data_IF_592359786561
#
_entry.id   IF_592359786561
#
_cell.length_a   1.000
_cell.length_b   1.000
_cell.length_c   1.000
_cell.angle_alpha   90.00
_cell.angle_beta   90.00
_cell.angle_gamma   90.00
#
_symmetry.space_group_name_H-M   'P 1'
#
loop_
_entity.id
_entity.type
_entity.pdbx_description
1 polymer ?
#
# COMPACT_ATOMS: atom_id res chain seq x y z
N UNK A 1 8.65 48.25 22.16
CA UNK A 1 8.08 47.99 21.02
C UNK A 1 8.05 46.61 20.68
N UNK A 2 7.34 46.19 20.36
CA UNK A 2 5.63 46.37 20.41
C UNK A 2 4.83 45.28 20.58
N UNK A 3 3.40 45.15 21.46
CA UNK A 3 2.72 43.65 21.27
C UNK A 3 1.97 43.56 20.06
N UNK A 4 2.44 42.67 19.37
CA UNK A 4 1.70 42.36 18.04
C UNK A 4 0.35 41.44 18.63
N UNK A 5 -0.56 41.97 18.90
CA UNK A 5 -2.09 41.54 19.01
C UNK A 5 -2.51 41.55 18.06
N UNK A 6 -2.94 39.98 17.61
CA UNK A 6 -3.30 38.84 16.37
C UNK A 6 -4.88 39.63 16.52
N UNK A 7 -5.36 40.24 15.04
CA UNK A 7 -6.60 41.20 15.06
C UNK A 7 -7.21 39.81 14.65
N UNK A 8 -8.15 39.65 15.54
CA UNK A 8 -9.26 38.89 14.75
C UNK A 8 -9.86 39.36 14.00
N UNK A 9 -9.47 38.58 12.64
CA UNK A 9 -10.55 38.73 11.50
C UNK A 9 -9.58 38.79 9.84
N UNK A 10 -8.27 39.02 10.29
CA UNK A 10 -7.47 39.02 9.20
C UNK A 10 -7.06 37.40 8.50
N UNK A 11 -7.51 37.38 7.19
CA UNK A 11 -7.57 35.76 6.60
C UNK A 11 -5.75 35.87 6.13
N UNK A 12 -5.70 34.59 6.03
CA UNK A 12 -4.38 34.17 4.88
C UNK A 12 -4.25 34.65 3.52
N UNK A 13 -5.15 35.61 2.85
CA UNK A 13 -5.18 36.02 1.69
C UNK A 13 -4.47 37.82 2.43
N UNK A 14 -5.50 38.59 3.60
CA UNK A 14 -4.67 39.73 3.83
C UNK A 14 -2.66 39.86 4.21
N UNK A 15 -2.39 38.17 4.64
CA UNK A 15 -0.83 38.05 5.26
C UNK A 15 -0.25 37.96 3.74
N UNK A 16 -0.77 37.90 2.68
CA UNK A 16 -0.05 37.05 1.58
C UNK A 16 0.32 38.38 1.17
N UNK A 17 -1.11 39.43 0.94
CA UNK A 17 -0.71 40.27 0.12
C UNK A 17 -0.05 41.26 0.72
N UNK A 18 0.03 41.90 2.15
CA UNK A 18 0.74 42.66 3.05
C UNK A 18 1.97 42.48 3.22
N UNK A 19 2.54 41.55 3.66
CA UNK A 19 3.97 40.67 3.45
C UNK A 19 4.52 40.35 2.30
N UNK A 20 3.76 39.73 1.20
CA UNK A 20 4.75 38.92 0.40
C UNK A 20 4.85 39.84 -0.84
N UNK A 21 3.83 40.71 -0.83
CA UNK A 21 3.88 41.87 -2.04
C UNK A 21 3.71 41.22 -3.17
N UNK A 22 3.05 40.25 -3.30
CA UNK A 22 2.61 39.80 -4.63
C UNK A 22 1.36 40.64 -4.84
N UNK A 23 1.26 41.32 -6.05
CA UNK A 23 -0.38 41.70 -6.39
C UNK A 23 -1.19 40.32 -6.80
N UNK A 24 -1.99 40.36 -5.50
CA UNK A 24 -3.00 38.97 -5.61
C UNK A 24 -4.40 39.98 -6.13
N UNK A 25 -5.14 39.47 -7.11
CA UNK A 25 -6.28 39.92 -8.05
C UNK A 25 -7.12 38.89 -6.72
N UNK A 26 -7.74 39.21 -6.18
CA UNK A 26 -9.09 38.92 -5.30
C UNK A 26 -10.16 37.96 -5.94
N UNK A 27 -10.14 39.47 -7.04
CA UNK A 27 -11.31 39.05 -8.50
C UNK A 27 -10.86 37.73 -9.05
N UNK A 28 -9.70 37.33 -9.11
CA UNK A 28 -9.23 36.14 -10.23
C UNK A 28 -10.07 34.87 -9.44
N UNK A 29 -10.63 33.95 -10.07
CA UNK A 29 -11.49 32.86 -9.59
C UNK A 29 -9.99 31.87 -9.56
N UNK A 30 -9.40 31.41 -9.82
CA UNK A 30 -8.52 30.87 -9.61
C UNK A 30 -7.51 31.27 -7.56
N UNK A 31 -7.51 32.61 -7.95
CA UNK A 31 -6.99 32.54 -6.48
C UNK A 31 -8.15 32.89 -4.96
N UNK A 32 -9.25 33.14 -5.76
CA UNK A 32 -10.80 32.85 -5.26
C UNK A 32 -10.72 31.56 -4.31
N UNK A 33 -10.28 30.46 -5.18
CA UNK A 33 -10.56 29.42 -4.79
C UNK A 33 -9.45 29.01 -3.90
N UNK A 34 -8.44 29.84 -3.59
CA UNK A 34 -7.34 29.39 -2.57
C UNK A 34 -7.70 29.86 -1.23
N UNK A 35 -8.84 30.71 -1.51
CA UNK A 35 -8.72 32.20 -0.36
C UNK A 35 -10.11 32.05 0.64
N UNK A 36 -11.48 31.36 -0.15
CA UNK A 36 -11.89 31.77 0.64
C UNK A 36 -12.66 30.43 1.57
N UNK A 37 -12.59 30.92 2.66
CA UNK A 37 -12.98 30.00 4.50
C UNK A 37 -14.44 29.67 3.97
N UNK A 38 -14.48 28.57 4.25
CA UNK A 38 -15.72 28.05 3.21
C UNK A 38 -16.85 28.15 3.85
N UNK A 39 -18.27 28.64 3.44
CA UNK A 39 -19.45 29.07 3.74
C UNK A 39 -20.19 27.48 4.79
N UNK A 40 -20.54 27.95 5.67
CA UNK A 40 -21.11 27.20 7.06
C UNK A 40 -22.28 26.20 5.84
N UNK A 41 -22.30 25.44 6.36
CA UNK A 41 -23.73 24.38 5.77
C UNK A 41 -24.05 24.69 4.28
N UNK A 42 -22.69 24.88 3.53
CA UNK A 42 -22.80 23.95 1.98
C UNK A 42 -22.13 22.63 1.74
N UNK A 43 -21.98 22.64 1.11
CA UNK A 43 -21.18 20.80 0.24
C UNK A 43 -19.84 21.73 -0.62
N UNK A 44 -19.16 21.44 -0.29
CA UNK A 44 -17.93 21.55 -1.31
C UNK A 44 -17.42 19.94 -1.96
N UNK A 45 -17.12 20.56 -2.86
CA UNK A 45 -16.74 19.12 -3.73
C UNK A 45 -15.54 19.02 -3.94
N UNK A 46 -14.67 18.09 -2.86
CA UNK A 46 -13.49 18.39 -2.86
C UNK A 46 -12.94 18.13 -3.89
N UNK A 47 -12.76 16.76 -4.51
CA UNK A 47 -12.51 16.46 -6.03
C UNK A 47 -13.19 16.98 -7.49
N UNK A 48 -13.97 17.77 -7.15
CA UNK A 48 -14.74 18.75 -8.65
C UNK A 48 -15.77 17.62 -9.60
N UNK A 49 -15.51 16.25 -8.69
CA UNK A 49 -16.08 15.08 -9.49
C UNK A 49 -17.46 14.66 -8.86
N UNK A 50 -17.96 15.44 -7.71
CA UNK A 50 -19.18 15.16 -7.15
C UNK A 50 -18.97 13.63 -6.22
N UNK A 51 -17.69 12.96 -5.92
CA UNK A 51 -17.20 11.82 -5.33
C UNK A 51 -16.86 11.96 -4.10
N UNK A 52 -16.31 13.18 -3.61
CA UNK A 52 -15.93 13.22 -2.37
C UNK A 52 -16.37 14.88 -1.84
N UNK A 53 -17.48 14.60 -1.03
CA UNK A 53 -17.88 16.47 -0.38
C UNK A 53 -17.76 16.24 0.99
N UNK A 54 -17.74 17.67 1.09
CA UNK A 54 -17.54 17.62 2.54
C UNK A 54 -18.51 19.14 2.98
N UNK A 55 -18.88 19.22 3.84
CA UNK A 55 -20.07 19.96 4.61
C UNK A 55 -19.22 20.78 5.95
N UNK A 56 -19.42 21.74 6.29
CA UNK A 56 -18.72 22.35 7.69
C UNK A 56 -19.99 22.66 8.39
N UNK A 57 -20.00 22.10 9.23
CA UNK A 57 -21.08 21.99 10.56
C UNK A 57 -20.90 22.95 11.81
N UNK A 58 -19.84 23.14 12.12
CA UNK A 58 -19.07 23.90 13.22
C UNK A 58 -17.99 24.17 12.28
N UNK A 59 -17.45 25.47 12.78
CA UNK A 59 -16.17 26.04 11.88
C UNK A 59 -15.00 25.86 13.24
N UNK A 60 -13.89 25.32 12.91
CA UNK A 60 -12.56 24.90 13.64
C UNK A 60 -12.46 26.64 14.27
N UNK A 61 -11.05 26.50 15.00
CA UNK A 61 -9.89 27.32 14.04
C UNK A 61 -9.40 28.13 13.49
N UNK A 62 -9.58 29.13 12.37
CA UNK A 62 -8.61 29.22 11.13
C UNK A 62 -7.47 28.94 11.12
N UNK A 63 -6.91 28.20 9.92
CA UNK A 63 -5.19 28.59 10.17
C UNK A 63 -4.40 27.41 10.52
N UNK A 64 -5.41 26.38 11.34
CA UNK A 64 -5.03 25.23 12.08
C UNK A 64 -4.91 23.64 11.54
N UNK A 65 -5.02 23.71 9.86
CA UNK A 65 -5.18 22.64 9.44
C UNK A 65 -3.84 21.88 9.52
N UNK A 66 -4.12 20.14 9.58
CA UNK A 66 -3.00 19.58 9.51
C UNK A 66 -2.59 19.48 8.23
N UNK A 67 -0.89 19.72 8.16
CA UNK A 67 0.00 18.91 7.34
C UNK A 67 0.07 17.00 7.32
N UNK A 68 0.52 16.89 5.83
CA UNK A 68 0.84 15.96 5.57
C UNK A 68 1.94 15.31 6.87
N UNK A 69 1.94 14.06 7.67
CA UNK A 69 2.65 13.54 8.87
C UNK A 69 2.05 14.28 9.78
N UNK A 70 1.38 15.08 10.36
CA UNK A 70 1.06 15.36 11.67
C UNK A 70 0.07 14.41 12.01
N UNK A 71 -0.06 13.90 13.48
CA UNK A 71 -0.82 13.38 14.01
C UNK A 71 -1.99 13.62 14.56
N UNK A 72 -3.52 13.40 14.38
CA UNK A 72 -4.77 13.73 14.35
C UNK A 72 -5.53 13.02 15.09
N UNK A 73 -5.85 13.60 15.92
CA UNK A 73 -7.11 13.44 17.22
C UNK A 73 -8.36 13.19 16.53
N UNK A 74 -9.37 12.37 16.56
CA UNK A 74 -10.52 12.42 15.99
C UNK A 74 -11.59 11.79 16.34
N UNK A 75 -12.88 12.47 16.10
CA UNK A 75 -14.43 11.72 16.79
C UNK A 75 -14.80 11.46 14.95
N UNK A 76 -14.81 9.98 14.77
CA UNK A 76 -15.68 9.42 13.46
C UNK A 76 -16.88 8.79 13.89
N UNK A 77 -17.60 9.44 13.14
CA UNK A 77 -19.29 8.51 13.29
C UNK A 77 -19.46 8.33 11.44
N UNK A 78 -19.63 7.35 11.16
CA UNK A 78 -19.58 6.53 9.77
C UNK A 78 -21.17 5.77 9.73
N UNK A 79 -21.58 6.82 8.67
CA UNK A 79 -23.00 6.37 8.70
C UNK A 79 -23.38 5.35 7.15
N UNK A 80 -24.24 4.46 6.80
CA UNK A 80 -24.59 4.21 5.39
C UNK A 80 -25.68 5.26 4.49
N UNK A 81 -24.85 6.26 3.59
CA UNK A 81 -25.94 6.89 3.19
C UNK A 81 -27.81 6.56 3.33
N UNK A 82 -27.54 5.49 2.31
CA UNK A 82 -28.96 4.83 2.54
C UNK A 82 -29.58 4.53 3.55
N UNK A 83 -29.83 3.81 4.35
CA UNK A 83 -30.16 3.59 5.44
C UNK A 83 -29.92 4.41 6.62
N UNK A 84 -28.96 5.15 7.05
CA UNK A 84 -28.56 5.78 8.48
C UNK A 84 -27.92 5.16 8.63
N UNK A 85 -27.50 4.03 8.96
CA UNK A 85 -27.19 2.68 10.09
C UNK A 85 -25.19 3.19 10.20
N UNK A 86 -25.21 3.22 11.33
CA UNK A 86 -24.32 3.38 12.03
C UNK A 86 -23.13 2.14 11.34
N UNK A 87 -22.32 2.32 11.00
CA UNK A 87 -20.93 1.30 10.64
C UNK A 87 -19.53 1.50 11.12
N UNK A 88 -19.25 2.68 12.10
CA UNK A 88 -17.96 3.18 12.16
C UNK A 88 -18.45 4.31 13.35
N UNK A 89 -17.97 3.98 14.91
CA UNK A 89 -18.03 4.73 15.73
C UNK A 89 -16.60 4.74 16.55
N UNK A 90 -16.03 5.68 16.12
CA UNK A 90 -15.12 6.15 17.34
C UNK A 90 -15.02 7.39 17.93
N UNK A 91 -14.11 7.60 19.05
CA UNK A 91 -14.35 8.69 19.96
C UNK A 91 -12.67 9.40 19.88
N UNK A 92 -11.47 8.85 20.15
CA UNK A 92 -10.40 9.68 20.33
C UNK A 92 -9.65 8.63 19.14
N UNK A 93 -10.14 8.50 18.00
CA UNK A 93 -9.45 7.70 16.96
C UNK A 93 -7.81 9.08 16.65
N UNK A 94 -6.69 7.83 16.60
CA UNK A 94 -5.44 9.07 16.66
C UNK A 94 -5.04 8.27 15.03
N UNK A 95 -4.75 9.13 14.16
CA UNK A 95 -4.37 8.48 12.56
C UNK A 95 -2.91 9.49 12.65
N UNK A 96 -2.12 9.36 11.76
CA UNK A 96 -0.91 9.87 11.24
C UNK A 96 -1.82 10.44 9.69
N UNK A 97 -1.57 11.28 9.44
CA UNK A 97 -2.90 12.44 8.42
C UNK A 97 -1.83 11.99 7.17
N UNK A 98 -2.35 11.46 6.14
CA UNK A 98 -1.75 10.91 4.96
C UNK A 98 -0.85 9.41 5.03
N UNK A 99 -0.94 8.64 5.89
CA UNK A 99 -0.78 7.28 5.95
C UNK A 99 -1.25 6.14 5.33
N UNK A 100 -2.45 7.00 5.28
CA UNK A 100 -3.61 5.93 4.68
C UNK A 100 -4.36 5.25 5.76
N UNK A 101 -4.28 5.55 7.02
CA UNK A 101 -4.90 4.77 8.20
C UNK A 101 -6.39 4.77 8.39
N UNK A 102 -6.89 5.42 7.63
CA UNK A 102 -8.40 5.32 7.44
C UNK A 102 -8.45 5.11 5.76
N UNK A 103 -10.15 5.24 5.60
CA UNK A 103 -10.36 4.95 3.93
C UNK A 103 -10.01 6.48 3.33
N UNK A 104 -9.66 5.97 1.74
CA UNK A 104 -8.89 7.82 1.14
C UNK A 104 -9.68 8.76 1.23
N UNK A 105 -10.75 9.03 1.15
CA UNK A 105 -11.58 9.98 1.12
C UNK A 105 -11.78 10.68 2.41
N UNK A 106 -11.59 10.31 3.35
CA UNK A 106 -11.63 10.59 4.90
C UNK A 106 -9.94 11.57 5.24
N UNK A 107 -8.94 10.42 4.83
CA UNK A 107 -7.45 11.14 4.93
C UNK A 107 -7.38 12.58 3.79
N UNK A 108 -7.86 12.39 2.55
CA UNK A 108 -8.00 13.97 2.06
C UNK A 108 -8.81 14.54 2.55
N UNK A 109 -9.95 14.73 3.11
CA UNK A 109 -11.01 15.31 3.24
C UNK A 109 -10.43 16.19 4.72
N UNK A 110 -9.40 15.03 5.97
CA UNK A 110 -9.10 15.96 7.47
C UNK A 110 -7.99 16.83 6.53
N UNK A 111 -7.12 16.48 6.03
CA UNK A 111 -6.29 17.60 5.63
C UNK A 111 -6.76 18.93 4.79
N UNK A 112 -8.47 18.97 4.64
CA UNK A 112 -9.09 20.12 4.68
C UNK A 112 -9.87 20.62 5.48
N UNK A 113 -9.78 20.57 6.88
CA UNK A 113 -10.11 20.85 8.19
C UNK A 113 -9.52 21.71 9.12
N UNK A 114 -10.07 22.13 10.05
CA UNK A 114 -9.15 23.12 11.10
C UNK A 114 -9.66 22.66 12.17
N UNK A 115 -9.15 22.57 13.21
CA UNK A 115 -8.98 22.25 14.67
C UNK A 115 -10.14 22.46 15.21
N UNK A 116 -11.11 21.76 15.96
CA UNK A 116 -12.08 21.78 16.62
C UNK A 116 -13.27 21.98 15.26
N UNK A 117 -12.94 21.74 14.36
CA UNK A 117 -14.15 21.87 12.74
C UNK A 117 -14.67 20.25 13.26
N UNK A 118 -16.46 20.36 13.17
CA UNK A 118 -17.20 19.16 13.38
C UNK A 118 -17.68 19.74 11.59
N UNK A 119 -17.36 17.89 10.52
CA UNK A 119 -17.92 18.53 9.00
C UNK A 119 -18.10 16.89 8.77
N UNK A 120 -19.32 16.85 8.10
CA UNK A 120 -20.08 15.66 7.40
C UNK A 120 -19.45 15.78 5.72
N UNK A 121 -18.30 14.26 5.87
CA UNK A 121 -18.19 14.28 4.81
C UNK A 121 -18.86 13.23 3.87
N UNK A 122 -19.31 13.19 2.74
CA UNK A 122 -19.79 12.24 1.87
C UNK A 122 -18.68 12.00 1.04
N UNK A 123 -18.41 10.69 0.93
CA UNK A 123 -17.28 9.44 0.50
C UNK A 123 -17.92 8.62 -0.39
N UNK A 124 -18.11 8.83 -1.72
CA UNK A 124 -18.36 7.77 -2.80
C UNK A 124 -17.71 6.34 -2.45
N UNK A 125 -18.21 5.30 -2.69
CA UNK A 125 -17.20 3.34 -2.49
C UNK A 125 -15.87 3.52 -3.05
N UNK A 126 -15.59 4.46 -4.36
CA UNK A 126 -14.35 4.38 -4.99
C UNK A 126 -13.46 5.14 -3.93
N UNK A 127 -13.55 5.83 -3.05
CA UNK A 127 -12.88 6.64 -2.18
C UNK A 127 -13.12 6.07 -0.53
N UNK A 128 -13.68 5.18 -0.06
CA UNK A 128 -14.24 4.66 0.56
C UNK A 128 -14.01 2.93 0.91
N UNK A 129 -15.15 1.88 0.62
CA UNK A 129 -14.56 0.50 0.68
C UNK A 129 -14.98 -0.06 -0.42
N UNK A 130 -15.38 0.36 -1.60
CA UNK A 130 -15.11 -0.13 -2.56
C UNK A 130 -16.29 -1.27 -2.93
N UNK A 131 -16.03 -1.91 -4.03
CA UNK A 131 -16.99 -3.19 -4.86
C UNK A 131 -16.49 -4.24 -4.00
N UNK A 132 -16.16 -4.40 -2.38
CA UNK A 132 -15.74 -5.35 -1.83
C UNK A 132 -16.24 -4.99 0.11
N UNK A 133 -16.96 -3.94 0.15
CA UNK A 133 -17.42 -3.25 1.11
C UNK A 133 -16.21 -3.81 2.28
N UNK A 134 -17.18 -3.81 3.49
CA UNK A 134 -16.59 -4.48 4.55
C UNK A 134 -17.77 -5.57 5.30
N UNK A 135 -17.54 -6.50 5.43
CA UNK A 135 -18.50 -7.44 5.80
C UNK A 135 -18.80 -7.51 7.26
N UNK A 136 -19.87 -7.74 8.01
CA UNK A 136 -21.46 -7.58 7.80
C UNK A 136 -21.78 -6.31 7.38
N UNK A 137 -21.11 -5.52 8.28
CA UNK A 137 -21.90 -4.04 8.35
C UNK A 137 -21.89 -3.01 6.80
N UNK A 138 -20.75 -3.24 6.16
CA UNK A 138 -20.82 -2.40 5.12
C UNK A 138 -20.82 -2.89 3.53
N UNK A 139 -22.07 -2.91 3.01
CA UNK A 139 -22.41 -4.00 1.67
C UNK A 139 -20.95 -3.08 0.61
N UNK A 140 -21.06 -3.65 -0.40
CA UNK A 140 -20.40 -3.44 -1.43
C UNK A 140 -20.76 -2.05 -2.01
N UNK A 141 -20.29 -1.26 -3.00
CA UNK A 141 -20.20 -0.32 -3.96
C UNK A 141 -20.99 0.80 -2.49
N UNK A 142 -20.88 0.86 -1.16
CA UNK A 142 -22.00 1.78 -0.27
C UNK A 142 -21.16 3.40 -0.40
N UNK A 143 -21.90 4.00 -0.41
CA UNK A 143 -21.38 5.14 0.39
C UNK A 143 -21.70 5.68 1.46
N UNK A 144 -20.48 6.00 2.16
CA UNK A 144 -20.49 6.72 3.26
C UNK A 144 -20.84 8.05 3.61
N UNK A 145 -21.62 8.32 4.74
CA UNK A 145 -21.77 9.70 5.06
C UNK A 145 -21.10 9.60 6.75
N UNK A 146 -19.77 10.72 6.90
CA UNK A 146 -18.80 10.14 7.81
C UNK A 146 -19.31 11.90 8.57
N UNK A 147 -19.56 11.99 9.92
CA UNK A 147 -19.65 13.09 10.84
C UNK A 147 -17.78 12.68 11.27
N UNK A 148 -17.10 13.28 10.98
CA UNK A 148 -16.17 13.78 11.72
C UNK A 148 -15.50 15.15 12.78
N UNK A 149 -15.10 15.32 13.86
CA UNK A 149 -14.96 16.15 14.61
C UNK A 149 -13.42 16.05 14.55
N UNK A 150 -12.31 17.02 14.20
CA UNK A 150 -10.85 17.00 14.50
C UNK A 150 -10.23 17.99 15.99
N UNK A 151 -10.18 17.00 16.82
CA UNK A 151 -9.94 17.18 17.69
C UNK A 151 -8.40 17.75 18.40
N UNK A 152 -7.58 17.45 17.55
CA UNK A 152 -6.20 18.00 17.93
C UNK A 152 -5.58 17.53 17.01
N UNK A 153 -4.52 18.35 16.13
CA UNK A 153 -3.02 18.10 15.94
C UNK A 153 -1.86 18.64 16.21
N UNK A 154 -1.18 17.49 16.23
CA UNK A 154 0.26 17.80 16.81
C UNK A 154 0.99 16.89 16.10
N UNK A 155 2.37 17.80 16.27
CA UNK A 155 3.66 17.55 15.43
C UNK A 155 3.78 15.84 15.17
N UNK A 156 4.22 15.42 13.70
CA UNK A 156 4.91 14.22 13.60
C UNK A 156 6.32 13.96 14.74
N UNK A 157 5.92 12.41 15.72
CA UNK A 157 7.08 12.63 16.63
C UNK A 157 8.13 11.96 15.90
N UNK A 158 9.28 12.51 16.47
CA UNK A 158 10.87 12.19 16.20
C UNK A 158 10.68 10.54 16.61
N UNK A 159 11.29 9.70 15.37
CA UNK A 159 11.12 7.90 15.41
C UNK A 159 12.51 7.77 16.40
N UNK A 160 13.36 8.84 16.73
CA UNK A 160 14.72 8.48 17.65
C UNK A 160 14.14 8.79 19.22
N UNK A 161 12.84 9.68 19.16
CA UNK A 161 12.87 9.97 20.68
C UNK A 161 11.56 8.95 21.27
N UNK A 162 11.03 8.21 20.70
CA UNK A 162 10.26 6.70 20.56
C UNK A 162 11.17 5.51 21.18
N UNK A 163 10.92 4.92 22.59
CA UNK A 163 10.89 3.67 22.90
C UNK A 163 10.77 2.68 22.10
N UNK A 164 11.61 1.64 22.44
CA UNK A 164 11.82 0.41 21.04
C UNK A 164 9.96 0.02 21.15
N UNK A 165 9.58 -0.39 22.37
CA UNK A 165 8.20 -0.55 22.89
C UNK A 165 7.12 0.12 21.91
N UNK A 166 7.08 1.46 22.12
CA UNK A 166 6.42 2.42 21.04
C UNK A 166 6.73 2.15 19.65
N UNK A 167 7.92 2.34 19.40
CA UNK A 167 8.03 1.72 17.68
C UNK A 167 7.75 0.36 17.14
N UNK A 168 7.80 -0.26 18.25
CA UNK A 168 7.10 -1.39 17.60
C UNK A 168 5.68 -1.98 17.96
N UNK A 169 5.14 -0.96 18.27
CA UNK A 169 3.47 -0.86 18.81
C UNK A 169 3.26 -0.24 17.42
N UNK A 170 4.05 0.60 17.50
CA UNK A 170 3.65 1.91 15.50
C UNK A 170 3.58 1.41 14.70
N UNK A 171 5.07 0.72 14.62
CA UNK A 171 5.16 -0.05 13.28
C UNK A 171 4.34 -1.67 13.16
N UNK A 172 3.93 -2.06 13.85
CA UNK A 172 2.95 -3.10 13.60
C UNK A 172 1.82 -2.70 13.56
N UNK A 173 0.68 -1.37 13.94
CA UNK A 173 -0.20 -0.98 13.68
C UNK A 173 -0.26 -0.73 12.04
N UNK A 174 0.55 -0.12 11.72
CA UNK A 174 1.25 0.47 10.54
C UNK A 174 1.02 -1.08 9.27
N UNK A 175 1.78 -1.85 9.85
CA UNK A 175 1.98 -3.62 9.06
C UNK A 175 0.14 -4.07 9.15
N UNK A 176 -0.28 -3.84 10.16
CA UNK A 176 -1.66 -4.46 10.07
C UNK A 176 -2.89 -3.76 8.72
N UNK A 177 -2.41 -2.24 9.35
CA UNK A 177 -3.15 -1.40 8.32
C UNK A 177 -2.61 -2.23 6.93
N UNK A 178 -1.55 -1.87 6.21
CA UNK A 178 -1.16 -2.92 5.36
C UNK A 178 -1.06 -4.00 4.47
N UNK A 179 -1.57 -4.63 5.89
CA UNK A 179 -2.83 -6.13 5.47
C UNK A 179 -3.98 -6.19 5.38
N UNK A 180 -4.65 -4.87 6.01
CA UNK A 180 -5.72 -4.67 5.39
C UNK A 180 -6.22 -4.29 4.06
N UNK A 181 -5.36 -3.38 3.75
CA UNK A 181 -5.10 -3.05 2.03
C UNK A 181 -4.60 -3.76 1.51
N UNK A 182 -3.76 -4.76 1.58
CA UNK A 182 -3.40 -6.00 0.52
C UNK A 182 -4.33 -6.78 0.40
N UNK A 183 -5.00 -7.29 1.89
CA UNK A 183 -6.71 -8.42 1.51
C UNK A 183 -7.25 -7.85 0.14
N UNK A 184 -7.51 -6.76 -0.03
CA UNK A 184 -8.09 -5.96 -0.10
C UNK A 184 -8.26 -5.71 -2.17
N UNK A 185 -6.42 -6.43 -2.48
CA UNK A 185 -6.06 -6.43 -3.40
C UNK A 185 -5.71 -4.48 -3.70
N UNK A 186 -5.35 -4.06 -2.96
CA UNK A 186 -4.94 -2.57 -3.15
C UNK A 186 -3.28 -2.70 -2.61
N UNK A 187 -2.43 -3.52 -3.99
CA UNK A 187 -0.85 -3.28 -3.33
C UNK A 187 -0.15 -2.02 -2.99
N UNK A 188 -0.74 -1.07 -3.77
CA UNK A 188 0.34 0.40 -3.58
C UNK A 188 0.08 0.76 -2.38
N UNK A 189 -1.13 0.94 -1.72
CA UNK A 189 -1.60 1.61 -0.71
C UNK A 189 -1.20 0.85 0.70
N UNK A 190 -1.25 -0.48 0.65
CA UNK A 190 -0.07 -1.99 1.26
C UNK A 190 1.01 -1.29 1.60
N UNK A 191 1.21 -0.97 0.17
CA UNK A 191 3.34 -0.97 0.10
C UNK A 191 4.07 0.37 0.85
N UNK A 192 3.16 1.55 0.78
CA UNK A 192 3.08 2.57 1.65
C UNK A 192 2.76 2.67 3.05
N UNK A 193 1.87 1.62 3.69
CA UNK A 193 1.74 1.31 5.25
C UNK A 193 2.82 0.47 5.34
N UNK A 194 3.55 -0.28 4.93
CA UNK A 194 4.35 -1.49 5.16
C UNK A 194 5.64 -0.54 5.02
N UNK A 195 6.19 0.39 3.84
CA UNK A 195 7.37 0.89 4.36
C UNK A 195 6.85 2.35 5.61
N UNK A 196 6.35 2.96 5.69
CA UNK A 196 6.01 4.03 6.74
C UNK A 196 6.21 2.52 8.24
N UNK A 197 5.66 1.22 8.07
CA UNK A 197 6.10 0.49 9.34
C UNK A 197 7.80 -0.10 9.31
N UNK A 198 8.07 0.38 8.50
CA UNK A 198 9.58 0.06 8.19
C UNK A 198 10.45 1.20 9.06
N UNK A 199 10.26 2.61 8.75
CA UNK A 199 10.42 3.62 9.35
C UNK A 199 10.73 2.80 11.05
N UNK A 200 9.70 2.74 11.41
CA UNK A 200 9.61 2.70 12.89
C UNK A 200 10.51 1.56 13.37
N UNK A 201 10.69 0.42 12.88
CA UNK A 201 10.84 -1.05 13.38
C UNK A 201 12.24 -1.11 12.33
N UNK A 202 12.96 -0.17 12.05
CA UNK A 202 14.84 -0.66 11.58
C UNK A 202 15.35 0.36 12.73
N UNK A 203 16.58 -0.30 12.58
CA UNK A 203 17.34 0.31 14.08
C UNK A 203 17.72 1.61 13.73
N UNK A 204 17.92 2.90 14.60
CA UNK A 204 18.11 3.79 14.34
C UNK A 204 19.53 4.32 14.82
N UNK A 205 20.22 5.44 14.46
CA UNK A 205 21.58 4.98 14.33
C UNK A 205 21.92 5.53 15.96
N UNK A 206 21.25 6.31 16.40
CA UNK A 206 22.00 6.15 17.77
C UNK A 206 21.89 4.78 18.99
N UNK A 207 21.57 3.68 18.50
CA UNK A 207 21.74 2.49 18.75
C UNK A 207 22.89 2.10 18.57
N UNK A 208 23.50 2.20 16.90
CA UNK A 208 24.59 1.60 17.03
C UNK A 208 26.05 2.10 17.60
N UNK A 209 26.11 4.13 17.85
CA UNK A 209 26.75 4.74 18.63
C UNK A 209 27.00 4.65 19.91
N UNK A 210 25.86 3.60 20.54
CA UNK A 210 25.93 3.65 22.37
C UNK A 210 27.40 2.91 22.42
N UNK A 211 28.69 3.28 22.29
CA UNK A 211 30.33 2.52 22.88
C UNK A 211 30.48 3.24 23.70
N UNK A 212 29.80 4.62 24.00
CA UNK A 212 30.65 5.59 24.84
C UNK A 212 29.64 6.55 25.54
N UNK A 213 29.56 6.85 26.98
CA UNK A 213 29.04 7.74 27.80
C UNK A 213 27.65 7.52 27.91
N UNK A 214 27.07 6.91 28.97
CA UNK A 214 26.10 7.34 30.10
C UNK A 214 24.75 7.30 30.37
N UNK A 215 24.27 6.37 30.70
CA UNK A 215 23.02 5.70 31.29
C UNK A 215 21.40 6.06 30.71
N UNK A 216 21.54 5.24 29.87
CA UNK A 216 20.27 5.26 29.28
C UNK A 216 20.07 3.29 29.28
N UNK A 217 18.79 2.89 29.40
CA UNK A 217 18.50 1.85 29.66
C UNK A 217 19.40 0.72 28.80
N UNK A 218 20.04 -0.31 29.50
CA UNK A 218 20.53 -1.70 28.85
C UNK A 218 19.17 -2.14 28.29
N UNK A 219 19.18 -1.66 26.68
CA UNK A 219 18.03 -2.34 25.86
C UNK A 219 18.36 -3.62 25.82
N UNK A 220 17.12 -4.52 26.26
CA UNK A 220 17.26 -6.03 26.93
C UNK A 220 17.56 -6.35 25.23
N UNK A 221 18.88 -7.15 24.54
CA UNK A 221 19.30 -8.03 23.16
C UNK A 221 17.94 -8.40 22.83
N UNK A 222 17.07 -9.01 23.57
CA UNK A 222 15.75 -9.52 23.36
C UNK A 222 14.78 -9.00 22.72
N UNK A 223 14.57 -7.33 23.51
CA UNK A 223 13.54 -6.37 22.60
C UNK A 223 13.81 -5.78 21.18
N UNK A 224 15.12 -5.61 21.38
CA UNK A 224 15.94 -5.58 19.76
C UNK A 224 15.58 -6.54 18.44
N UNK A 225 16.00 -7.75 19.37
CA UNK A 225 15.93 -8.96 18.56
C UNK A 225 13.98 -9.51 18.47
N UNK A 226 12.99 -9.06 18.84
CA UNK A 226 11.75 -8.80 18.59
C UNK A 226 11.51 -7.93 17.77
N UNK A 227 12.23 -6.43 17.60
CA UNK A 227 11.53 -5.48 16.34
C UNK A 227 12.26 -6.25 15.58
N UNK A 228 13.64 -6.57 15.26
CA UNK A 228 13.98 -7.15 14.24
C UNK A 228 13.42 -8.52 13.82
N UNK A 229 12.21 -9.31 14.36
CA UNK A 229 11.52 -10.12 13.68
C UNK A 229 10.78 -9.62 12.69
N UNK A 230 9.91 -8.47 13.51
CA UNK A 230 8.96 -8.28 13.16
C UNK A 230 9.21 -7.18 12.02
N UNK A 231 10.54 -6.65 12.04
CA UNK A 231 11.06 -6.03 10.88
C UNK A 231 10.75 -6.95 9.57
N UNK A 232 11.08 -8.22 9.69
CA UNK A 232 11.03 -9.22 8.80
C UNK A 232 9.84 -9.65 8.29
N UNK A 233 8.47 -9.86 9.03
CA UNK A 233 7.34 -9.66 8.61
C UNK A 233 7.39 -8.98 7.88
N UNK A 234 7.59 -7.61 7.93
CA UNK A 234 7.06 -6.31 7.24
C UNK A 234 7.63 -6.04 5.87
N UNK A 235 9.08 -6.57 5.95
CA UNK A 235 9.57 -6.99 4.23
C UNK A 235 9.32 -7.65 3.85
N UNK A 236 8.52 -9.45 4.25
CA UNK A 236 7.96 -10.17 3.42
C UNK A 236 6.42 -9.45 3.12
N UNK A 237 5.81 -9.16 3.57
CA UNK A 237 4.61 -8.74 3.63
C UNK A 237 4.99 -7.66 2.25
N UNK A 238 6.09 -6.77 1.98
CA UNK A 238 6.54 -5.55 1.24
C UNK A 238 6.78 -6.35 -0.41
N UNK A 239 7.38 -7.56 0.23
CA UNK A 239 7.90 -8.14 -1.06
C UNK A 239 6.76 -8.61 -1.95
N UNK A 240 5.65 -9.18 -0.90
CA UNK A 240 4.33 -9.60 -1.33
C UNK A 240 3.64 -8.32 -2.37
N UNK A 241 3.41 -6.99 -2.04
CA UNK A 241 2.87 -6.51 -2.57
C UNK A 241 3.57 -6.02 -3.68
N UNK A 242 5.10 -5.78 -3.72
CA UNK A 242 5.78 -5.20 -4.81
C UNK A 242 5.83 -6.65 -5.85
N UNK A 243 5.38 -7.61 -5.77
CA UNK A 243 5.23 -8.62 -6.73
C UNK A 243 4.26 -8.51 -7.31
N UNK A 244 2.97 -8.35 -6.91
CA UNK A 244 2.05 -7.82 -7.14
C UNK A 244 1.95 -6.73 -8.42
N UNK A 245 2.61 -5.60 -8.07
CA UNK A 245 2.89 -4.32 -9.23
C UNK A 245 4.01 -4.61 -9.72
N UNK A 246 4.37 -5.41 -9.95
CA UNK A 246 5.56 -6.23 -11.33
C UNK A 246 6.76 -5.38 -10.70
N UNK A 247 6.99 -5.20 -9.60
CA UNK A 247 8.29 -3.78 -9.20
C UNK A 247 9.27 -5.10 -8.51
N UNK A 248 9.91 -6.07 -9.61
CA UNK A 248 10.73 -7.21 -9.04
C UNK A 248 11.43 -6.84 -8.59
N UNK A 249 12.54 -5.68 -9.25
CA UNK A 249 13.87 -5.10 -8.50
C UNK A 249 13.66 -4.75 -7.14
N UNK A 250 12.90 -4.12 -6.84
CA UNK A 250 12.54 -3.78 -5.81
C UNK A 250 11.87 -4.73 -4.40
N UNK A 251 11.03 -5.71 -5.13
CA UNK A 251 11.32 -6.67 -4.50
C UNK A 251 12.09 -7.84 -4.12
N UNK A 252 13.01 -7.84 -4.96
CA UNK A 252 14.24 -8.26 -4.73
C UNK A 252 15.36 -8.02 -3.71
N UNK A 253 15.37 -6.55 -3.29
CA UNK A 253 16.13 -5.69 -2.30
C UNK A 253 15.56 -5.88 -0.70
N UNK A 254 14.02 -6.59 -1.36
CA UNK A 254 13.01 -6.42 0.19
C UNK A 254 13.13 -8.12 0.65
N UNK A 255 13.32 -9.04 -0.59
CA UNK A 255 13.79 -10.55 0.45
C UNK A 255 15.23 -10.53 0.57
N UNK A 256 15.74 -10.03 0.33
CA UNK A 256 17.22 -10.06 0.58
C UNK A 256 17.85 -9.54 1.49
N UNK A 257 16.90 -8.33 2.00
CA UNK A 257 16.82 -8.26 3.09
C UNK A 257 16.79 -9.05 4.22
N UNK A 258 15.77 -9.77 4.27
CA UNK A 258 14.82 -10.92 4.45
C UNK A 258 16.30 -12.13 4.88
N UNK A 259 16.74 -12.39 3.86
CA UNK A 259 17.59 -13.22 3.70
C UNK A 259 18.94 -12.86 4.41
N UNK A 260 19.24 -11.88 4.19
CA UNK A 260 20.94 -11.16 4.86
C UNK A 260 20.44 -11.55 6.01
N UNK A 261 19.49 -11.61 7.12
CA UNK A 261 19.11 -11.99 8.20
C UNK A 261 19.03 -13.77 8.59
N UNK A 262 18.40 -14.22 7.76
CA UNK A 262 17.95 -15.39 7.79
C UNK A 262 17.76 -16.23 6.44
N UNK A 263 19.23 -16.69 6.10
CA UNK A 263 19.72 -17.14 5.18
C UNK A 263 19.21 -18.31 4.54
N UNK A 264 18.95 -19.14 5.52
CA UNK A 264 17.19 -20.68 5.03
C UNK A 264 15.92 -20.04 5.09
N UNK A 265 15.52 -18.97 5.22
CA UNK A 265 14.03 -19.03 5.59
C UNK A 265 13.71 -18.84 3.74
N UNK A 266 13.20 -19.92 4.12
CA UNK A 266 12.18 -21.08 2.77
C UNK A 266 11.58 -19.77 2.32
N UNK A 267 10.11 -18.95 2.90
CA UNK A 267 9.43 -18.40 2.23
C UNK A 267 9.94 -17.06 1.25
N UNK A 268 11.33 -16.69 1.89
CA UNK A 268 12.45 -15.86 1.22
C UNK A 268 12.80 -16.15 0.12
N UNK A 269 13.17 -17.33 0.07
CA UNK A 269 14.09 -18.00 -0.73
C UNK A 269 13.04 -18.50 -1.58
N UNK A 270 11.71 -18.75 -1.76
CA UNK A 270 10.79 -19.31 -2.44
C UNK A 270 10.27 -17.66 -3.05
N UNK A 271 10.00 -16.76 -2.49
CA UNK A 271 9.44 -15.54 -3.06
C UNK A 271 10.84 -15.27 -3.81
N UNK A 272 11.94 -14.97 -3.23
CA UNK A 272 13.19 -14.72 -4.51
C UNK A 272 13.47 -15.45 -5.77
N UNK A 273 13.36 -16.81 -5.89
CA UNK A 273 13.04 -17.31 -6.94
C UNK A 273 12.07 -16.77 -7.72
N UNK A 274 10.33 -17.06 -7.19
CA UNK A 274 9.80 -16.47 -8.59
C UNK A 274 9.67 -14.98 -8.79
N UNK A 275 10.42 -14.20 -8.12
CA UNK A 275 10.52 -12.71 -8.50
C UNK A 275 11.61 -12.99 -10.19
N UNK A 276 12.82 -13.49 -9.35
CA UNK A 276 13.96 -13.60 -10.66
C UNK A 276 12.99 -14.81 -11.92
N UNK A 277 12.40 -15.67 -11.42
CA UNK A 277 11.74 -16.28 -12.91
C UNK A 277 10.63 -15.46 -13.47
N UNK A 278 9.77 -14.44 -12.84
CA UNK A 278 9.11 -13.66 -13.28
C UNK A 278 10.03 -12.44 -14.26
N UNK A 279 11.05 -12.18 -14.09
CA UNK A 279 12.08 -11.37 -14.09
C UNK A 279 12.69 -11.82 -15.73
N UNK A 280 12.50 -12.74 -16.37
CA UNK A 280 13.14 -14.21 -16.85
C UNK A 280 14.47 -14.37 -16.39
N UNK A 281 14.75 -14.41 -15.47
CA UNK A 281 15.91 -15.23 -15.15
C UNK A 281 15.65 -16.33 -14.45
N UNK A 282 15.46 -17.19 -15.33
CA UNK A 282 15.02 -18.55 -15.39
C UNK A 282 16.54 -19.39 -14.70
N UNK A 283 17.43 -19.45 -15.31
CA UNK A 283 18.35 -20.57 -14.59
C UNK A 283 19.02 -19.71 -12.99
N UNK A 284 18.76 -18.59 -12.48
CA UNK A 284 18.92 -18.26 -11.35
C UNK A 284 18.22 -18.22 -10.34
N UNK A 285 16.42 -18.27 -11.30
CA UNK A 285 15.63 -18.49 -10.08
C UNK A 285 15.73 -20.24 -9.66
N UNK A 286 16.21 -20.80 -10.81
CA UNK A 286 15.99 -22.57 -10.37
C UNK A 286 17.13 -22.97 -9.63
N UNK A 287 18.49 -22.26 -9.16
CA UNK A 287 19.28 -22.51 -8.63
C UNK A 287 18.73 -22.08 -7.22
N UNK A 288 18.38 -21.17 -6.85
CA UNK A 288 17.56 -20.04 -5.61
C UNK A 288 16.49 -21.55 -5.44
N UNK A 289 15.48 -21.91 -6.09
CA UNK A 289 14.44 -22.53 -5.88
C UNK A 289 15.17 -23.72 -5.27
N UNK A 290 16.36 -24.44 -5.78
CA UNK A 290 16.77 -25.84 -5.56
C UNK A 290 17.41 -25.53 -3.86
N UNK A 291 18.02 -24.31 -3.50
CA UNK A 291 18.29 -24.30 -1.88
C UNK A 291 16.87 -24.55 -1.71
N UNK A 292 16.12 -23.41 -1.71
CA UNK A 292 14.83 -23.82 -1.03
C UNK A 292 14.11 -25.59 -0.96
N UNK A 293 14.11 -26.16 -1.70
CA UNK A 293 13.82 -27.63 -1.97
C UNK A 293 14.69 -28.47 -1.45
N UNK A 294 15.68 -28.03 -1.28
CA UNK A 294 16.77 -28.47 0.05
C UNK A 294 16.37 -28.89 1.52
N UNK A 295 16.18 -27.61 1.95
CA UNK A 295 15.33 -27.29 2.94
C UNK A 295 14.19 -27.53 3.36
N UNK A 296 12.77 -27.77 2.66
CA UNK A 296 11.97 -27.97 2.19
C UNK A 296 11.53 -29.21 1.41
N UNK A 297 12.05 -30.45 1.09
CA UNK A 297 11.65 -31.57 -0.02
C UNK A 297 10.09 -31.68 -0.06
N UNK A 298 9.22 -31.61 1.06
CA UNK A 298 8.00 -32.00 0.38
C UNK A 298 6.82 -31.04 0.28
N UNK A 299 7.87 -29.98 -0.30
CA UNK A 299 6.96 -29.04 -0.58
C UNK A 299 6.47 -28.88 -1.76
N UNK A 300 5.26 -29.33 -1.92
CA UNK A 300 4.73 -29.63 -3.61
C UNK A 300 4.51 -28.45 -4.24
N UNK A 301 4.44 -26.95 -3.44
CA UNK A 301 4.52 -25.88 -4.32
C UNK A 301 5.76 -25.42 -4.81
N UNK A 302 6.83 -25.99 -4.24
CA UNK A 302 8.31 -25.66 -4.43
C UNK A 302 8.93 -26.72 -6.00
N UNK A 303 8.23 -28.13 -5.95
CA UNK A 303 8.58 -28.84 -6.89
C UNK A 303 8.12 -28.75 -8.06
N UNK A 304 6.72 -27.59 -8.18
CA UNK A 304 6.05 -27.91 -9.04
C UNK A 304 6.76 -26.44 -9.96
N UNK A 305 7.24 -25.35 -9.13
CA UNK A 305 7.99 -24.41 -9.55
C UNK A 305 8.99 -24.81 -10.55
N UNK A 306 9.75 -25.69 -9.65
CA UNK A 306 11.08 -26.26 -10.30
C UNK A 306 11.34 -27.27 -11.97
N UNK A 307 9.76 -27.57 -11.90
CA UNK A 307 9.43 -28.11 -13.16
C UNK A 307 8.92 -27.14 -14.45
N UNK A 308 8.51 -26.00 -13.57
CA UNK A 308 8.10 -25.42 -14.76
C UNK A 308 9.40 -24.80 -15.04
N UNK A 309 10.47 -24.17 -14.45
CA UNK A 309 11.87 -23.42 -14.85
C UNK A 309 12.05 -24.55 -15.59
N UNK A 310 12.56 -25.62 -15.09
CA UNK A 310 13.47 -26.76 -15.66
C UNK A 310 12.76 -27.08 -17.54
N UNK A 311 11.50 -26.87 -17.43
CA UNK A 311 10.84 -26.84 -18.75
C UNK A 311 11.50 -25.22 -19.56
N UNK A 312 11.05 -24.08 -18.75
CA UNK A 312 11.98 -22.76 -19.24
C UNK A 312 13.14 -22.70 -19.56
N UNK A 313 13.87 -23.47 -18.93
CA UNK A 313 14.97 -23.17 -19.23
C UNK A 313 15.62 -24.10 -20.79
N UNK A 314 15.17 -25.40 -20.68
CA UNK A 314 15.38 -26.34 -21.63
C UNK A 314 14.49 -25.20 -23.52
N UNK A 315 13.55 -24.79 -22.88
CA UNK A 315 13.21 -23.93 -24.08
C UNK A 315 14.54 -22.49 -24.56
N UNK A 316 14.44 -22.09 -23.56
CA UNK A 316 15.51 -20.96 -23.69
C UNK A 316 16.84 -20.96 -24.04
N UNK A 317 17.57 -22.37 -23.97
CA UNK A 317 18.47 -23.05 -24.09
C UNK A 317 18.51 -23.57 -25.81
N UNK A 318 17.56 -24.13 -26.18
CA UNK A 318 16.76 -24.90 -27.45
C UNK A 318 16.82 -23.27 -28.56
N UNK A 319 16.54 -21.91 -27.73
CA UNK A 319 16.10 -21.24 -28.76
C UNK A 319 17.34 -20.21 -28.65
N UNK A 320 18.36 -20.08 -27.80
CA UNK A 320 19.54 -19.76 -28.15
C UNK A 320 20.44 -20.58 -29.15
N UNK A 321 20.21 -21.70 -28.87
CA UNK A 321 21.13 -22.53 -30.10
C UNK A 321 20.47 -22.18 -31.35
N UNK A 322 18.80 -22.41 -31.48
CA UNK A 322 18.95 -21.71 -32.87
C UNK A 322 19.14 -20.62 -33.34
N UNK A 323 19.41 -18.87 -32.18
CA UNK A 323 19.84 -18.39 -32.65
C UNK A 323 21.21 -18.13 -33.20
N UNK A 324 22.40 -18.97 -32.31
CA UNK A 324 23.75 -18.65 -32.51
C UNK A 324 23.50 -19.68 -33.95
N UNK A 325 23.03 -21.20 -34.48
CA UNK A 325 22.88 -21.25 -35.41
C UNK A 325 22.68 -20.83 -36.66
N UNK A 326 21.42 -19.45 -36.35
CA UNK A 326 21.48 -18.65 -37.04
C UNK A 326 22.22 -17.44 -37.33
N UNK A 327 22.92 -16.89 -36.81
CA UNK A 327 23.64 -16.10 -36.75
C UNK A 327 24.73 -16.16 -37.34
N UNK A 328 25.58 -17.71 -37.34
CA UNK A 328 26.65 -18.25 -37.70
C UNK A 328 26.36 -18.56 -39.32
N UNK A 329 25.28 -18.28 -40.05
CA UNK A 329 25.05 -18.32 -41.05
C UNK A 329 25.20 -20.56 -41.46
N UNK A 330 25.19 -21.23 -40.52
CA UNK A 330 25.43 -22.58 -40.33
C UNK A 330 24.12 -23.00 -41.29
N UNK A 331 22.93 -22.11 -41.68
CA UNK A 331 22.06 -23.11 -42.44
C UNK A 331 22.62 -23.06 -44.05
N UNK A 332 23.31 -24.40 -43.75
CA UNK A 332 23.21 -25.39 -45.20
C UNK A 332 22.17 -25.45 -45.52
N UNK A 333 21.97 -24.64 -46.94
CA UNK A 333 21.22 -24.84 -47.64
C UNK A 333 20.73 -26.01 -48.64
N UNK A 334 19.73 -26.79 -47.64
CA UNK A 334 19.53 -27.83 -48.59
C UNK A 334 18.63 -27.31 -49.10
N UNK A 335 19.07 -26.65 -50.20
CA UNK A 335 18.43 -26.87 -51.54
C UNK A 335 18.68 -28.21 -52.18
N UNK A 336 17.41 -29.26 -51.56
CA UNK A 336 17.01 -30.35 -52.32
C UNK A 336 15.32 -30.41 -53.02
N UNK A 337 14.88 -30.09 -54.00
CA UNK A 337 13.48 -30.20 -54.71
C UNK A 337 13.49 -31.16 -54.19
N UNK A 338 12.48 -31.67 -53.29
CA UNK A 338 11.32 -32.95 -53.50
C UNK A 338 9.76 -32.20 -53.57
N UNK A 339 9.26 -31.57 -54.38
CA UNK A 339 7.79 -31.21 -54.62
C UNK A 339 7.33 -32.67 -54.06
N UNK A 340 6.70 -32.42 -52.86
CA UNK A 340 5.55 -33.45 -52.24
C UNK A 340 4.90 -32.56 -51.95
N UNK A 341 3.63 -32.87 -53.39
CA UNK A 341 1.90 -32.65 -52.90
C UNK A 341 1.61 -33.31 -51.95
N UNK A 342 1.08 -32.35 -50.95
CA UNK A 342 0.15 -33.06 -49.91
C UNK A 342 -0.70 -31.68 -49.31
N UNK A 343 -2.47 -31.94 -50.10
CA UNK A 343 -3.82 -31.89 -50.11
C UNK A 343 -3.95 -30.71 -49.29
N UNK A 344 -4.52 -29.77 -49.30
CA UNK A 344 -4.71 -28.77 -48.22
C UNK A 344 -6.41 -29.47 -47.74
N UNK A 345 -6.10 -30.46 -46.03
CA UNK A 345 -7.23 -30.75 -45.72
C UNK A 345 -7.43 -30.09 -44.18
N UNK A 346 -7.64 -28.66 -44.82
CA UNK A 346 -8.82 -27.60 -44.23
C UNK A 346 -9.35 -28.53 -42.99
N UNK A 347 -8.80 -28.75 -41.82
CA UNK A 347 -9.93 -28.97 -40.72
C UNK A 347 -10.04 -27.60 -40.29
N UNK A 348 -10.74 -26.86 -39.97
CA UNK A 348 -11.95 -26.01 -39.28
C UNK A 348 -11.83 -26.57 -37.81
N UNK A 349 -10.95 -25.78 -36.97
CA UNK A 349 -11.36 -26.38 -35.19
C UNK A 349 -11.86 -24.78 -34.60
N UNK A 350 -13.31 -24.81 -34.56
CA UNK A 350 -13.55 -23.38 -33.73
C UNK A 350 -13.42 -23.63 -32.36
N UNK A 351 -13.34 -23.43 -31.38
CA UNK A 351 -13.10 -23.06 -30.26
C UNK A 351 -11.99 -24.08 -29.13
N UNK A 352 -11.26 -22.88 -28.73
CA UNK A 352 -11.62 -22.94 -26.71
C UNK A 352 -10.86 -21.90 -26.61
N UNK A 353 -11.37 -20.86 -26.66
CA UNK A 353 -11.25 -19.46 -25.66
C UNK A 353 -12.37 -20.03 -24.59
N UNK A 354 -11.92 -20.37 -23.41
CA UNK A 354 -11.58 -20.24 -21.76
C UNK A 354 -10.68 -21.67 -21.30
N UNK A 355 -10.13 -20.38 -20.77
CA UNK A 355 -9.22 -20.89 -19.47
C UNK A 355 -8.00 -19.87 -18.81
N UNK A 356 -8.54 -18.38 -18.83
CA UNK A 356 -7.45 -17.88 -18.19
C UNK A 356 -8.95 -16.77 -17.13
N UNK A 357 -9.02 -17.47 -15.96
CA UNK A 357 -9.66 -17.06 -14.98
C UNK A 357 -10.89 -18.20 -14.34
N UNK A 358 -9.76 -19.37 -13.98
CA UNK A 358 -9.78 -20.34 -12.65
C UNK A 358 -8.61 -20.48 -11.90
N UNK A 359 -8.08 -20.08 -11.32
CA UNK A 359 -7.26 -19.56 -9.79
C UNK A 359 -7.48 -18.67 -9.28
N UNK A 360 -8.79 -18.12 -8.91
CA UNK A 360 -9.35 -17.24 -7.64
C UNK A 360 -10.49 -17.72 -6.74
N UNK A 361 -11.08 -19.03 -7.34
CA UNK A 361 -12.04 -19.49 -6.51
C UNK A 361 -12.10 -20.99 -6.16
N UNK A 362 -10.84 -21.29 -5.87
CA UNK A 362 -10.57 -22.57 -4.85
C UNK A 362 -10.21 -22.31 -3.21
N UNK A 363 -10.39 -20.73 -2.98
CA UNK A 363 -10.16 -20.54 -1.36
C UNK A 363 -11.44 -20.22 -0.97
N UNK A 364 -12.60 -20.39 -1.83
CA UNK A 364 -14.07 -20.09 -0.85
C UNK A 364 -14.74 -20.98 -0.53
N UNK A 365 -14.65 -22.28 -1.27
CA UNK A 365 -15.49 -23.62 -1.17
C UNK A 365 -15.15 -24.00 0.27
N UNK A 366 -14.31 -23.49 0.90
CA UNK A 366 -13.14 -24.41 2.03
C UNK A 366 -13.87 -23.29 3.14
N UNK A 367 -14.58 -22.31 3.43
CA UNK A 367 -14.76 -21.77 5.11
C UNK A 367 -16.46 -22.08 4.98
N UNK A 368 -17.32 -21.87 4.18
CA UNK A 368 -18.46 -22.40 3.94
C UNK A 368 -19.48 -23.58 4.47
N UNK A 369 -18.35 -24.67 4.67
CA UNK A 369 -18.81 -26.17 5.46
C UNK A 369 -18.87 -26.15 6.91
N UNK A 370 -18.31 -25.42 7.26
CA UNK A 370 -18.24 -25.05 9.20
C UNK A 370 -19.11 -24.49 9.82
N UNK A 371 -20.28 -23.44 8.80
CA UNK A 371 -21.49 -23.15 9.68
C UNK A 371 -22.61 -23.65 9.57
N UNK A 372 -22.90 -24.69 9.27
CA UNK A 372 -24.11 -25.88 9.41
C UNK A 372 -23.88 -27.16 10.00
N UNK A 373 -22.76 -27.30 11.18
CA UNK A 373 -22.78 -28.69 11.85
C UNK A 373 -22.57 -27.90 13.16
N UNK A 374 -23.45 -28.52 14.06
CA UNK A 374 -23.69 -27.64 15.52
C UNK A 374 -23.29 -26.32 15.98
#
# INVERSE_FOLDING_TARGET
MGKDSIQDGKTQADFIQEKLNFNIDSTDPVTKASLSDHLENEWIDILGNGQLKKKVILKGKNGTRPNRGDICTLKIIGKLKNNQKIVENYEDFVIQLGDVEVVQGLDLAIAMMDVNEIAVIEVDPRFAYGILGQRPDIPPDATIEYTVELKTVDLETDIDTLSIKQRKEIGNKKRERGNWWFIRDEPSLAIQCYRKALDYLSPTMNVTNSSQHEKEETVGDAELQDLLEDRMKVYNNLAASQMKTQAYDLALESVDNVLNCQPQNVKALFRKGKILHYKGEHEQAYLVLLQAAKLEPESKIIQTELAILKEKNAKDALHEKHLYRKMLGTNKNTNNSKNMNMEKKQKTNKAIWGLIGGASAAALVGLLAYRFAT
#
